data_IF_560608332225
#
_entry.id   IF_560608332225
#
_cell.length_a   1.000
_cell.length_b   1.000
_cell.length_c   1.000
_cell.angle_alpha   90.00
_cell.angle_beta   90.00
_cell.angle_gamma   90.00
#
_symmetry.space_group_name_H-M   'P 1'
#
loop_
_entity.id
_entity.type
_entity.pdbx_description
1 polymer ?
#
# COMPACT_ATOMS: atom_id res chain seq x y z
N UNK A 1 -6.96 -13.99 -12.67
CA UNK A 1 -7.69 -12.45 -12.43
C UNK A 1 -7.36 -11.70 -13.28
N UNK A 2 -6.24 -11.34 -14.44
CA UNK A 2 -5.98 -10.31 -15.37
C UNK A 2 -7.14 -11.25 -16.21
N UNK A 3 -6.99 -12.56 -16.55
CA UNK A 3 -8.01 -12.75 -17.82
C UNK A 3 -9.73 -12.57 -17.36
N UNK A 4 -10.51 -12.54 -16.55
CA UNK A 4 -11.69 -12.39 -15.91
C UNK A 4 -12.00 -11.12 -16.87
N UNK A 5 -13.32 -11.04 -17.43
CA UNK A 5 -13.96 -9.96 -17.89
C UNK A 5 -13.67 -8.55 -16.98
N UNK A 6 -14.13 -7.54 -18.15
CA UNK A 6 -14.05 -6.04 -17.15
C UNK A 6 -14.97 -5.48 -16.48
N UNK A 7 -16.31 -6.14 -16.78
CA UNK A 7 -17.22 -6.04 -15.79
C UNK A 7 -17.52 -6.81 -14.33
N UNK A 8 -16.75 -7.86 -14.87
CA UNK A 8 -16.23 -8.91 -13.22
C UNK A 8 -15.89 -8.01 -12.10
N UNK A 9 -16.65 -7.81 -11.07
CA UNK A 9 -15.86 -6.80 -9.70
C UNK A 9 -14.60 -7.49 -9.30
N UNK A 10 -14.73 -8.77 -9.56
CA UNK A 10 -13.02 -9.36 -8.95
C UNK A 10 -11.92 -9.17 -9.85
N UNK A 11 -12.06 -8.79 -11.40
CA UNK A 11 -11.28 -9.04 -11.94
C UNK A 11 -9.82 -7.88 -12.00
N UNK A 12 -8.91 -7.80 -12.42
CA UNK A 12 -7.90 -7.11 -12.05
C UNK A 12 -7.80 -5.74 -11.84
N UNK A 13 -8.49 -5.06 -13.16
CA UNK A 13 -8.90 -3.99 -13.32
C UNK A 13 -9.37 -3.33 -12.36
N UNK A 14 -11.01 -4.11 -11.77
CA UNK A 14 -11.62 -3.94 -10.87
C UNK A 14 -11.33 -4.03 -9.70
N UNK A 15 -10.73 -4.57 -9.14
CA UNK A 15 -9.59 -4.51 -7.84
C UNK A 15 -8.60 -3.44 -7.46
N UNK A 16 -8.12 -2.83 -8.69
CA UNK A 16 -7.27 -1.92 -8.96
C UNK A 16 -8.42 -0.42 -9.02
N UNK A 17 -9.61 -0.57 -9.30
CA UNK A 17 -10.67 0.67 -9.21
C UNK A 17 -11.05 0.87 -8.10
N UNK A 18 -10.95 -0.61 -7.32
CA UNK A 18 -11.40 -0.31 -5.61
C UNK A 18 -10.70 0.92 -4.88
N UNK A 19 -8.94 1.26 -5.24
CA UNK A 19 -8.38 1.58 -4.47
C UNK A 19 -8.70 3.32 -4.97
N UNK A 20 -8.71 3.55 -6.35
CA UNK A 20 -9.12 4.57 -6.93
C UNK A 20 -10.72 5.34 -6.43
N UNK A 21 -11.42 4.52 -6.33
CA UNK A 21 -12.84 4.88 -6.07
C UNK A 21 -12.72 5.42 -4.56
N UNK A 22 -11.87 4.42 -3.61
CA UNK A 22 -12.11 4.73 -2.09
C UNK A 22 -10.47 6.52 -2.09
N UNK A 23 -10.04 6.25 -2.52
CA UNK A 23 -8.82 7.23 -2.67
C UNK A 23 -8.89 8.58 -2.98
N UNK A 24 -9.71 8.79 -4.25
CA UNK A 24 -9.89 9.94 -5.04
C UNK A 24 -10.98 10.66 -5.02
N UNK A 25 -11.47 10.74 -3.83
CA UNK A 25 -12.71 11.79 -3.82
C UNK A 25 -13.96 11.48 -4.40
N UNK A 26 -14.22 10.06 -4.58
CA UNK A 26 -15.35 9.68 -5.58
C UNK A 26 -16.67 9.61 -5.06
N UNK A 27 -16.69 8.80 -3.57
CA UNK A 27 -17.93 8.52 -3.20
C UNK A 27 -18.24 9.98 -1.83
N UNK A 28 -19.01 9.98 -1.77
CA UNK A 28 -19.43 10.91 -1.01
C UNK A 28 -19.76 10.27 1.05
N UNK A 29 -19.69 11.03 2.09
CA UNK A 29 -19.79 10.17 3.02
C UNK A 29 -21.09 9.78 3.32
N UNK A 30 -22.42 11.06 3.45
CA UNK A 30 -23.36 11.06 4.09
C UNK A 30 -24.35 11.16 3.19
N UNK A 31 -24.21 11.60 2.01
CA UNK A 31 -25.18 11.72 0.30
C UNK A 31 -24.93 13.31 0.37
N UNK A 32 -24.00 14.07 1.32
CA UNK A 32 -23.60 15.03 1.18
C UNK A 32 -22.32 15.02 -0.20
N UNK A 33 -22.27 15.77 -1.29
CA UNK A 33 -21.28 16.23 -2.26
C UNK A 33 -19.92 17.25 -1.46
N UNK A 34 -20.33 17.43 -1.13
CA UNK A 34 -19.12 18.31 0.02
C UNK A 34 -18.51 17.58 1.07
N UNK A 35 -19.13 16.76 1.40
CA UNK A 35 -18.45 15.43 2.41
C UNK A 35 -17.83 14.38 1.54
N UNK A 36 -16.70 14.85 0.66
CA UNK A 36 -16.17 13.48 -0.09
C UNK A 36 -15.59 12.42 1.22
N UNK A 37 -15.43 11.22 0.72
CA UNK A 37 -14.55 10.27 1.43
C UNK A 37 -13.34 9.62 0.84
N UNK A 38 -12.24 9.79 1.68
CA UNK A 38 -11.08 9.65 2.00
C UNK A 38 -10.66 8.60 2.82
N UNK A 39 -10.06 7.51 1.81
CA UNK A 39 -9.27 6.08 2.84
C UNK A 39 -7.63 6.75 3.48
N UNK A 40 -7.23 7.31 2.96
CA UNK A 40 -6.15 7.98 3.79
C UNK A 40 -6.17 8.81 4.81
N UNK A 41 -4.66 9.01 5.30
CA UNK A 41 -4.49 10.08 6.07
C UNK A 41 -5.21 10.01 7.36
N UNK A 42 -5.81 8.91 8.14
CA UNK A 42 -6.32 9.06 9.26
C UNK A 42 -6.67 7.35 9.55
N UNK A 43 -7.73 7.18 10.68
CA UNK A 43 -7.39 6.28 11.77
C UNK A 43 -7.90 4.89 10.80
N UNK A 44 -8.72 5.07 9.61
CA UNK A 44 -9.21 3.75 8.68
C UNK A 44 -8.37 3.29 8.05
N UNK A 45 -7.16 4.21 7.85
CA UNK A 45 -6.03 3.68 6.52
C UNK A 45 -5.71 2.53 6.75
N UNK A 46 -5.43 2.01 8.15
CA UNK A 46 -5.06 0.36 8.47
C UNK A 46 -6.28 -0.85 8.28
N UNK A 47 -7.45 -0.35 8.42
CA UNK A 47 -8.04 -1.52 8.80
C UNK A 47 -9.47 -1.63 7.20
N UNK A 48 -9.06 -0.69 6.48
CA UNK A 48 -9.66 -0.17 5.08
C UNK A 48 -8.52 -1.37 4.52
N UNK A 49 -7.23 -0.93 4.46
CA UNK A 49 -6.34 -1.86 3.37
C UNK A 49 -6.28 -3.16 4.00
N UNK A 50 -6.68 -3.48 5.53
CA UNK A 50 -6.83 -4.37 5.74
C UNK A 50 -7.72 -5.88 5.24
N UNK A 51 -8.79 -4.98 5.07
CA UNK A 51 -10.30 -5.29 4.43
C UNK A 51 -9.64 -5.80 3.17
N UNK A 52 -9.32 -5.07 1.98
CA UNK A 52 -9.15 -4.66 0.74
C UNK A 52 -8.07 -5.95 0.43
N UNK A 53 -7.25 -6.12 1.02
CA UNK A 53 -6.52 -7.06 0.79
C UNK A 53 -6.43 -8.28 1.34
N UNK A 54 -7.55 -8.75 1.97
CA UNK A 54 -8.55 -9.87 2.63
C UNK A 54 -9.64 -10.38 1.75
N UNK A 55 -10.17 -9.27 0.90
CA UNK A 55 -10.77 -9.73 -0.33
C UNK A 55 -10.49 -10.25 -1.24
N UNK A 56 -9.13 -9.11 -1.94
CA UNK A 56 -8.36 -9.56 -2.78
C UNK A 56 -7.33 -11.14 -3.01
N UNK A 57 -6.91 -11.51 -1.79
CA UNK A 57 -6.54 -12.71 -1.43
C UNK A 57 -7.20 -13.59 -1.82
N UNK A 58 -8.39 -13.71 -1.32
CA UNK A 58 -9.73 -14.79 -1.01
C UNK A 58 -10.32 -15.35 -2.55
N UNK A 59 -10.67 -13.41 -3.24
CA UNK A 59 -10.62 -13.98 -4.78
C UNK A 59 -9.30 -14.37 -5.50
N UNK A 60 -8.51 -14.47 -5.33
CA UNK A 60 -7.13 -15.01 -5.77
C UNK A 60 -6.94 -16.47 -5.01
N UNK A 61 -7.30 -16.83 -4.42
CA UNK A 61 -7.40 -18.21 -4.03
C UNK A 61 -8.82 -19.34 -4.97
N UNK A 62 -9.55 -18.51 -4.78
CA UNK A 62 -10.88 -18.65 -5.30
C UNK A 62 -10.52 -19.17 -7.10
N UNK A 63 -9.93 -18.02 -7.33
CA UNK A 63 -9.60 -18.39 -8.95
C UNK A 63 -8.82 -19.44 -9.38
N UNK A 64 -8.08 -19.65 -8.24
CA UNK A 64 -7.23 -20.93 -8.58
C UNK A 64 -7.81 -22.18 -8.21
N UNK A 65 -8.54 -22.18 -7.17
CA UNK A 65 -8.87 -23.61 -6.48
C UNK A 65 -8.36 -23.89 -5.34
N UNK A 66 -7.30 -22.82 -4.56
CA UNK A 66 -6.66 -23.02 -3.54
C UNK A 66 -7.17 -21.97 -2.38
N UNK A 67 -7.82 -22.71 -1.56
CA UNK A 67 -8.16 -22.15 0.00
C UNK A 67 -7.21 -21.62 1.16
N UNK A 68 -6.04 -22.20 0.83
CA UNK A 68 -4.85 -21.52 1.23
C UNK A 68 -3.66 -20.44 0.54
N UNK A 69 -4.28 -20.56 -0.38
CA UNK A 69 -3.26 -19.42 -1.23
C UNK A 69 -3.22 -18.36 0.10
N UNK A 70 -2.00 -17.48 -0.10
CA UNK A 70 -1.76 -16.42 0.62
C UNK A 70 -0.84 -15.32 0.09
N UNK A 71 -1.05 -13.97 0.13
CA UNK A 71 -0.55 -13.32 -0.90
C UNK A 71 0.84 -12.99 0.13
N UNK A 72 2.01 -12.90 -0.86
CA UNK A 72 3.40 -12.49 -0.17
C UNK A 72 3.50 -11.02 -0.19
N UNK A 73 4.35 -10.89 1.21
CA UNK A 73 4.64 -9.30 1.52
C UNK A 73 5.52 -8.88 1.07
N UNK A 74 6.29 -7.77 0.51
CA UNK A 74 7.54 -7.16 0.62
C UNK A 74 8.05 -6.96 1.91
N UNK A 75 9.34 -7.55 1.78
CA UNK A 75 9.58 -7.95 3.44
C UNK A 75 10.96 -6.43 3.21
N UNK A 76 10.47 -5.27 3.20
CA UNK A 76 11.13 -4.35 2.97
C UNK A 76 11.72 -3.54 3.96
N UNK A 77 11.21 -4.15 5.49
CA UNK A 77 12.34 -3.85 6.55
C UNK A 77 13.39 -4.46 7.20
N UNK A 78 13.36 -6.15 6.13
CA UNK A 78 14.50 -6.55 6.40
C UNK A 78 15.74 -6.29 5.12
N UNK A 79 16.43 -5.85 5.41
CA UNK A 79 17.60 -5.77 4.66
C UNK A 79 18.04 -6.80 3.55
N UNK A 80 17.65 -8.23 3.85
CA UNK A 80 17.62 -8.78 2.28
C UNK A 80 16.50 -8.92 1.27
N UNK A 81 15.17 -8.44 1.93
CA UNK A 81 14.24 -8.22 1.15
C UNK A 81 14.09 -6.48 1.03
N UNK A 82 14.66 -5.47 1.19
CA UNK A 82 14.38 -4.35 0.91
C UNK A 82 14.39 -3.51 -0.54
N UNK A 83 15.06 -4.60 -1.43
CA UNK A 83 14.95 -4.74 -2.93
C UNK A 83 13.94 -5.19 -3.67
N UNK A 84 13.04 -4.88 -4.38
CA UNK A 84 11.75 -5.03 -5.30
C UNK A 84 12.07 -6.69 -5.70
N UNK A 85 11.33 -7.97 -5.09
CA UNK A 85 11.08 -9.14 -5.06
C UNK A 85 11.14 -9.36 -6.44
N UNK A 86 12.25 -10.25 -7.14
CA UNK A 86 12.64 -10.79 -8.47
C UNK A 86 10.86 -10.90 -9.15
N UNK A 87 10.08 -11.65 -8.44
CA UNK A 87 9.05 -12.28 -9.11
C UNK A 87 8.00 -10.96 -9.71
N UNK A 88 8.02 -9.84 -9.17
CA UNK A 88 8.13 -8.39 -9.62
C UNK A 88 8.34 -8.04 -10.69
N UNK A 89 9.81 -8.26 -11.08
CA UNK A 89 10.46 -7.23 -12.54
C UNK A 89 10.89 -8.93 -13.40
N UNK A 90 10.61 -10.09 -12.90
CA UNK A 90 11.10 -10.90 -14.18
C UNK A 90 9.91 -10.55 -15.32
N UNK A 91 10.74 -10.35 -16.42
CA UNK A 91 10.46 -10.67 -17.89
C UNK A 91 9.33 -11.57 -18.16
N UNK A 92 8.27 -11.39 -18.68
CA UNK A 92 7.10 -12.37 -18.77
C UNK A 92 6.23 -12.40 -18.01
N UNK A 93 6.69 -12.13 -16.26
CA UNK A 93 5.59 -12.48 -15.07
C UNK A 93 4.35 -11.83 -15.23
N UNK A 94 3.41 -12.18 -15.17
CA UNK A 94 2.35 -11.45 -15.02
C UNK A 94 2.08 -10.23 -13.75
N UNK A 95 2.93 -10.93 -12.37
CA UNK A 95 3.01 -9.36 -11.40
C UNK A 95 4.22 -8.19 -12.31
N UNK A 96 4.40 -8.35 -13.12
CA UNK A 96 5.57 -7.50 -13.61
C UNK A 96 4.69 -6.03 -14.16
N UNK A 97 5.78 -5.00 -13.86
CA UNK A 97 4.59 -3.51 -14.40
C UNK A 97 5.78 -2.96 -14.68
N UNK A 98 5.63 -2.53 -15.74
CA UNK A 98 6.79 -1.20 -17.15
C UNK A 98 6.50 -0.07 -16.30
N UNK A 99 5.71 0.42 -15.83
CA UNK A 99 5.25 1.75 -15.55
C UNK A 99 6.19 1.87 -14.00
N UNK A 100 7.01 1.50 -13.54
CA UNK A 100 7.66 1.36 -12.53
C UNK A 100 9.26 2.57 -12.87
N UNK A 101 9.94 3.14 -11.69
CA UNK A 101 10.89 3.75 -11.47
C UNK A 101 12.10 2.84 -12.05
N UNK A 102 12.76 2.76 -13.36
CA UNK A 102 13.41 1.92 -13.59
C UNK A 102 15.23 2.30 -13.26
N UNK A 103 15.49 2.90 -12.33
CA UNK A 103 16.41 3.19 -11.68
C UNK A 103 16.24 2.57 -9.92
N UNK A 104 15.19 2.36 -9.83
CA UNK A 104 15.12 1.46 -8.70
C UNK A 104 14.60 0.25 -8.24
N UNK A 105 14.71 -0.71 -10.06
CA UNK A 105 14.93 -1.79 -9.58
C UNK A 105 16.42 -2.40 -8.79
N UNK A 106 15.88 -3.43 -8.78
CA UNK A 106 16.59 -4.60 -8.04
C UNK A 106 18.08 -4.25 -8.78
N UNK A 107 19.66 -4.60 -7.98
CA UNK A 107 19.58 -4.72 -6.68
C UNK A 107 19.47 -3.19 -5.99
N UNK A 108 19.02 -2.40 -6.10
CA UNK A 108 18.65 -1.23 -5.35
C UNK A 108 17.46 -1.64 -4.33
N UNK A 109 17.63 -1.03 -2.99
CA UNK A 109 17.22 -1.16 -2.24
C UNK A 109 16.33 -0.08 -2.32
N UNK A 110 14.38 -0.39 -1.42
CA UNK A 110 13.72 0.59 -1.39
C UNK A 110 14.16 1.79 -0.25
N UNK A 111 14.48 3.34 -1.07
CA UNK A 111 14.29 3.83 0.14
C UNK A 111 13.41 4.37 0.88
N UNK A 112 12.69 3.89 2.32
CA UNK A 112 12.12 4.86 3.30
C UNK A 112 11.92 5.81 3.30
N UNK A 113 13.05 6.77 3.12
CA UNK A 113 13.49 7.88 3.66
C UNK A 113 13.19 8.73 2.02
N UNK A 114 12.63 8.26 0.92
CA UNK A 114 12.67 8.93 -0.18
C UNK A 114 12.15 9.97 -0.35
N UNK A 115 13.09 10.84 -1.26
CA UNK A 115 13.28 12.22 -1.76
C UNK A 115 13.67 12.39 -2.52
N UNK A 116 13.36 13.58 -3.63
CA UNK A 116 14.20 13.66 -5.22
C UNK A 116 15.43 13.74 -5.03
N UNK A 117 16.22 14.01 -3.95
CA UNK A 117 17.99 14.53 -3.70
C UNK A 117 18.29 13.11 -2.74
N UNK A 118 17.41 12.01 -2.36
CA UNK A 118 18.42 11.23 -1.95
C UNK A 118 19.47 10.41 -1.89
N UNK A 119 19.93 9.74 -1.04
CA UNK A 119 21.25 9.27 -1.06
C UNK A 119 20.76 8.15 -2.01
N UNK A 120 21.83 7.67 -3.12
CA UNK A 120 22.03 6.27 -3.82
C UNK A 120 22.99 5.54 -3.32
N UNK A 121 23.48 5.29 -2.23
CA UNK A 121 24.34 4.80 -1.69
C UNK A 121 23.60 3.33 -0.85
N UNK A 122 23.65 2.39 -1.21
CA UNK A 122 22.81 1.21 -0.58
C UNK A 122 22.83 0.69 0.85
N UNK A 123 24.10 1.17 1.13
CA UNK A 123 24.72 1.12 2.71
C UNK A 123 23.94 2.33 3.43
N UNK A 124 23.78 3.37 3.30
CA UNK A 124 23.24 4.75 3.52
C UNK A 124 21.63 3.99 3.56
N UNK A 125 21.46 4.04 2.74
CA UNK A 125 19.98 3.29 2.27
C UNK A 125 19.11 2.11 3.27
N UNK A 126 20.01 1.20 3.47
CA UNK A 126 19.91 0.27 4.94
C UNK A 126 19.84 0.88 6.07
N UNK A 127 20.44 1.62 6.77
CA UNK A 127 21.05 2.00 7.69
C UNK A 127 19.86 3.13 7.91
N UNK A 128 19.54 3.99 7.05
CA UNK A 128 18.17 4.59 7.22
C UNK A 128 17.40 4.20 7.12
N UNK A 129 16.62 2.77 6.04
CA UNK A 129 15.63 2.22 6.27
C UNK A 129 15.52 1.98 7.90
N UNK A 130 16.18 0.64 8.44
CA UNK A 130 16.39 0.50 9.85
C UNK A 130 16.02 1.42 10.93
N UNK A 131 16.55 2.30 11.31
CA UNK A 131 16.23 3.82 11.97
C UNK A 131 15.24 3.86 11.41
N UNK A 132 14.44 4.04 10.62
CA UNK A 132 13.14 4.92 10.13
C UNK A 132 11.98 4.00 10.48
N UNK A 133 12.15 2.43 10.09
CA UNK A 133 11.32 1.36 10.70
C UNK A 133 11.13 1.51 12.52
N UNK A 134 12.25 2.01 13.43
CA UNK A 134 12.49 2.47 14.41
C UNK A 134 12.04 3.37 14.89
N UNK A 135 11.77 4.18 13.79
CA UNK A 135 11.39 5.86 14.11
C UNK A 135 9.39 5.32 14.22
N UNK A 136 8.73 4.62 12.80
CA UNK A 136 7.65 4.67 12.69
C UNK A 136 6.70 3.59 13.76
N UNK A 137 7.72 2.53 14.23
CA UNK A 137 6.95 1.40 15.32
C UNK A 137 6.97 2.00 16.19
N UNK A 138 8.35 2.16 16.76
CA UNK A 138 8.33 2.65 18.10
C UNK A 138 9.15 4.04 18.83
N UNK A 139 9.72 4.58 17.98
CA UNK A 139 9.76 5.99 18.74
C UNK A 139 8.91 6.83 18.92
N UNK A 140 8.46 6.76 17.47
CA UNK A 140 7.30 8.18 17.21
C UNK A 140 5.88 8.06 17.71
N UNK A 141 5.89 6.22 18.14
CA UNK A 141 4.25 6.01 18.50
C UNK A 141 4.17 5.36 20.18
N UNK A 142 3.51 7.01 21.00
CA UNK A 142 3.15 6.66 22.10
C UNK A 142 1.81 6.36 22.66
N UNK A 143 0.89 6.59 21.22
CA UNK A 143 -0.49 6.13 21.44
C UNK A 143 -0.96 5.50 20.45
N UNK A 144 -2.36 5.75 20.08
CA UNK A 144 -2.82 4.94 19.11
C UNK A 144 -2.95 5.63 17.95
N UNK A 145 -3.14 7.02 18.19
CA UNK A 145 -3.42 8.40 17.25
C UNK A 145 -2.07 8.05 16.11
N UNK A 146 -0.92 8.20 17.12
CA UNK A 146 0.20 8.36 16.72
C UNK A 146 0.62 7.17 15.66
N UNK A 147 0.35 6.36 15.52
CA UNK A 147 0.07 4.58 14.42
C UNK A 147 -0.85 5.15 13.58
N UNK A 148 -2.47 5.02 13.98
CA UNK A 148 -3.60 4.99 13.03
C UNK A 148 -3.76 6.78 12.19
N UNK A 149 -3.36 7.21 12.92
CA UNK A 149 -3.99 8.52 12.30
C UNK A 149 -5.14 9.08 13.05
N UNK A 150 -4.83 10.27 13.09
CA UNK A 150 -6.38 11.68 13.25
C UNK A 150 -7.64 10.73 13.31
N UNK A 151 -8.48 10.84 13.70
CA UNK A 151 -10.04 11.08 13.84
C UNK A 151 -10.75 11.61 12.80
N UNK A 152 -11.20 10.47 11.70
CA UNK A 152 -12.11 11.58 10.48
C UNK A 152 -13.56 10.95 10.84
N UNK A 153 -14.48 11.99 11.57
CA UNK A 153 -15.69 11.39 11.84
C UNK A 153 -16.35 13.03 10.77
N UNK A 154 -17.73 12.72 10.63
CA UNK A 154 -19.10 13.73 10.20
C UNK A 154 -18.57 15.02 10.20
N UNK A 155 -18.57 16.00 9.30
CA UNK A 155 -18.31 17.27 9.46
C UNK A 155 -16.51 17.50 9.76
N UNK A 156 -15.68 16.41 9.84
CA UNK A 156 -14.34 16.18 9.66
C UNK A 156 -13.83 16.69 8.22
N UNK A 157 -13.01 17.85 7.62
CA UNK A 157 -12.63 17.82 6.37
C UNK A 157 -11.56 16.37 5.87
N UNK A 158 -11.70 15.80 4.83
CA UNK A 158 -10.98 14.77 4.38
C UNK A 158 -8.90 14.98 4.77
N UNK A 159 -8.62 13.81 5.19
CA UNK A 159 -6.98 14.12 5.25
C UNK A 159 -6.48 14.64 6.56
N UNK A 160 -7.39 14.43 7.92
CA UNK A 160 -6.98 15.15 9.03
C UNK A 160 -5.84 14.99 9.49
N UNK A 161 -4.96 13.68 9.22
CA UNK A 161 -3.56 13.85 9.66
C UNK A 161 -2.79 12.08 9.42
N UNK A 162 -2.52 11.76 8.76
CA UNK A 162 -1.69 10.39 8.55
C UNK A 162 -1.08 9.69 10.47
N UNK A 163 -1.04 8.70 10.65
CA UNK A 163 0.06 8.24 11.77
C UNK A 163 1.41 8.21 10.75
N UNK A 164 2.19 7.20 11.67
CA UNK A 164 3.06 6.85 11.36
C UNK A 164 3.08 5.48 10.64
N UNK A 165 4.26 5.35 9.32
CA UNK A 165 4.06 4.09 7.95
C UNK A 165 3.62 5.24 6.74
#
# INVERSE_FOLDING_TARGET
MKALPYDDPRSFMQQANVHCAYCNLTYDRTGDESEKLQIHNFLHFFPWHRWYLYFYERILGKLIDDPTFALPFWNWDNPDGMAIPAMLVRENSTLNDERRNQTHLPPTPADLLYSSTSKTDPNIIILTNLAEMYGEMVRNVSNVENFYGAKYVIGTAPDPGPGTV
#
